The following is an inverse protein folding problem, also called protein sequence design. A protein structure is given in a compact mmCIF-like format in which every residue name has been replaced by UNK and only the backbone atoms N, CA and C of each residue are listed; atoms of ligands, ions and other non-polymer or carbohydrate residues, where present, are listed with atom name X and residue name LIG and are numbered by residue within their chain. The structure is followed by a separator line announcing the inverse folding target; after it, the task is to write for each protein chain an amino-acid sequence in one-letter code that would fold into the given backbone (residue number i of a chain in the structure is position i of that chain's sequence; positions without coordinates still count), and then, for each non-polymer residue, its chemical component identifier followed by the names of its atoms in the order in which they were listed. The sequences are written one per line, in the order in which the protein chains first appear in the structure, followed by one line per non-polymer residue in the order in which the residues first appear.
data_IF_758765061192
#
_entry.id   IF_758765061192
#
_cell.length_a   1.000
_cell.length_b   1.000
_cell.length_c   1.000
_cell.angle_alpha   90.00
_cell.angle_beta   90.00
_cell.angle_gamma   90.00
#
_symmetry.space_group_name_H-M   'P 1'
#
loop_
_entity.id
_entity.type
_entity.pdbx_description
1 polymer ?
#
# COMPACT_ATOMS: atom_id res chain seq x y z
N UNK A 1 5.12 -22.93 33.86
CA UNK A 1 3.73 -22.28 33.45
C UNK A 1 4.86 -21.59 32.59
N UNK A 2 4.65 -21.12 30.89
CA UNK A 2 5.25 -20.83 30.32
C UNK A 2 4.39 -19.05 30.54
N UNK A 3 5.32 -17.75 30.23
CA UNK A 3 5.13 -16.34 30.60
C UNK A 3 4.08 -16.23 29.35
N UNK A 4 3.43 -15.60 29.45
CA UNK A 4 2.09 -15.29 29.12
C UNK A 4 2.74 -13.88 28.16
N UNK A 5 3.33 -13.76 27.08
CA UNK A 5 4.35 -12.23 26.82
C UNK A 5 3.02 -11.17 26.69
N UNK A 6 3.26 -10.28 27.26
CA UNK A 6 2.61 -8.75 26.58
C UNK A 6 3.25 -8.30 25.96
N UNK A 7 2.53 -8.33 24.57
CA UNK A 7 2.96 -7.91 23.51
C UNK A 7 2.67 -6.28 23.06
N UNK A 8 3.15 -4.99 22.95
CA UNK A 8 3.14 -4.01 22.95
C UNK A 8 2.64 -3.83 21.23
N UNK A 9 1.57 -2.83 21.27
CA UNK A 9 1.17 -3.01 19.72
C UNK A 9 0.80 -1.43 19.56
N UNK A 10 0.97 -1.02 18.30
CA UNK A 10 0.23 0.22 17.93
C UNK A 10 -0.83 0.04 16.70
N UNK A 11 -2.24 0.55 16.44
CA UNK A 11 -3.10 0.60 15.67
C UNK A 11 -2.81 1.96 14.77
N UNK A 12 -2.77 1.88 13.21
CA UNK A 12 -2.56 2.98 12.76
C UNK A 12 -3.12 2.40 11.01
N UNK A 13 -3.15 3.36 10.58
CA UNK A 13 -4.12 3.32 8.92
C UNK A 13 -3.24 4.52 7.57
N UNK A 14 -3.05 4.33 6.93
CA UNK A 14 -2.98 4.92 5.48
C UNK A 14 -4.36 5.20 4.96
N UNK A 15 -4.51 6.17 4.91
CA UNK A 15 -5.73 6.23 4.20
C UNK A 15 -6.73 4.94 3.89
N UNK A 16 -7.49 4.83 5.34
CA UNK A 16 -7.69 3.79 5.53
C UNK A 16 -7.65 2.31 5.34
N UNK A 17 -6.33 2.32 4.85
CA UNK A 17 -5.66 0.75 4.88
C UNK A 17 -5.28 0.19 6.22
N UNK A 18 -5.72 -0.01 7.33
CA UNK A 18 -4.88 -0.16 8.23
C UNK A 18 -4.07 -1.30 9.20
N UNK A 19 -3.40 -1.41 9.68
CA UNK A 19 -2.29 -2.03 10.13
C UNK A 19 -2.00 -2.59 11.47
N UNK A 20 -1.69 -3.28 12.16
CA UNK A 20 -1.46 -3.53 13.60
C UNK A 20 0.53 -3.36 13.66
N UNK A 21 0.93 -2.92 13.80
CA UNK A 21 2.53 -2.12 14.04
C UNK A 21 3.12 -2.94 15.50
N UNK A 22 3.81 -4.11 15.16
CA UNK A 22 4.59 -4.56 16.60
C UNK A 22 6.03 -4.00 16.70
N UNK A 23 5.85 -3.22 17.75
CA UNK A 23 7.64 -2.64 18.21
C UNK A 23 8.24 -3.95 18.65
N UNK A 24 9.17 -4.26 17.73
CA UNK A 24 10.30 -5.50 18.22
C UNK A 24 11.70 -4.94 17.65
N UNK A 25 11.93 -3.70 18.60
CA UNK A 25 13.64 -3.32 17.61
C UNK A 25 14.63 -4.58 17.60
N UNK A 26 14.65 -5.19 18.79
CA UNK A 26 15.62 -6.71 19.23
C UNK A 26 15.24 -7.44 18.13
N UNK A 27 14.28 -7.81 17.27
CA UNK A 27 14.33 -8.92 16.51
C UNK A 27 13.87 -10.26 17.98
N UNK A 28 12.96 -10.10 18.66
CA UNK A 28 12.85 -10.84 19.89
C UNK A 28 11.42 -11.73 19.58
N UNK A 29 10.63 -11.03 18.62
CA UNK A 29 9.13 -11.52 18.38
C UNK A 29 9.28 -12.74 17.42
N UNK A 30 8.83 -13.95 17.72
CA UNK A 30 8.14 -15.24 17.28
C UNK A 30 6.88 -14.88 16.87
N UNK A 31 6.82 -14.40 15.51
CA UNK A 31 5.91 -13.75 14.89
C UNK A 31 5.15 -15.04 13.74
N UNK A 32 4.32 -15.87 13.91
CA UNK A 32 4.26 -17.09 13.49
C UNK A 32 2.96 -16.82 12.59
N UNK A 33 2.84 -17.38 11.10
CA UNK A 33 1.88 -16.72 10.39
C UNK A 33 0.33 -17.27 10.85
N UNK A 34 0.00 -17.92 11.79
CA UNK A 34 -1.08 -17.92 12.59
C UNK A 34 -1.47 -16.90 14.15
N UNK A 35 -0.56 -16.05 14.92
CA UNK A 35 -0.36 -15.23 15.51
C UNK A 35 -0.59 -13.96 14.47
N UNK A 36 -0.16 -13.75 13.00
CA UNK A 36 -0.55 -12.80 12.13
C UNK A 36 -2.34 -12.76 11.61
N UNK A 37 -2.79 -13.68 11.70
CA UNK A 37 -4.37 -14.32 11.23
C UNK A 37 -5.15 -14.40 12.52
N UNK A 38 -4.51 -14.33 13.73
CA UNK A 38 -5.29 -14.04 14.67
C UNK A 38 -5.21 -12.48 15.02
N UNK A 39 -4.60 -11.68 15.26
CA UNK A 39 -4.16 -10.61 15.27
C UNK A 39 -4.73 -9.49 14.09
N UNK A 40 -4.93 -9.94 13.02
CA UNK A 40 -6.24 -9.33 12.00
C UNK A 40 -7.33 -9.90 11.86
N UNK A 41 -7.45 -10.64 12.35
CA UNK A 41 -9.23 -11.29 12.81
C UNK A 41 -9.86 -10.04 13.50
N UNK A 42 -10.82 -9.55 13.03
CA UNK A 42 -11.45 -7.97 13.64
C UNK A 42 -12.30 -8.34 14.36
N UNK A 43 -12.60 -9.84 15.08
CA UNK A 43 -13.81 -9.94 15.62
C UNK A 43 -12.92 -10.82 16.68
N UNK A 44 -11.82 -11.69 16.78
CA UNK A 44 -11.07 -12.39 17.82
C UNK A 44 -9.77 -11.97 18.39
N UNK A 45 -9.37 -10.81 17.13
CA UNK A 45 -7.91 -10.15 17.47
C UNK A 45 -8.13 -8.80 17.64
N UNK A 46 -7.46 -7.70 17.18
CA UNK A 46 -7.17 -6.43 16.91
C UNK A 46 -7.89 -5.63 15.90
N UNK A 47 -7.95 -6.58 14.77
CA UNK A 47 -8.31 -6.82 12.99
C UNK A 47 -7.45 -5.23 12.85
N UNK A 48 -6.76 -5.94 11.21
CA UNK A 48 -6.40 -5.05 10.49
C UNK A 48 -6.23 -6.09 9.44
N UNK A 49 -6.18 -5.26 7.61
CA UNK A 49 -5.12 -5.55 7.15
C UNK A 49 -4.13 -6.49 6.27
N UNK A 50 -3.45 -6.05 8.04
CA UNK A 50 -2.21 -6.75 8.12
C UNK A 50 -1.23 -6.44 9.16
N UNK A 51 0.03 -6.89 9.24
CA UNK A 51 1.18 -6.20 9.92
C UNK A 51 2.00 -6.01 9.60
N UNK A 52 2.70 -5.04 10.69
CA UNK A 52 4.33 -4.09 10.40
C UNK A 52 4.70 -4.46 11.30
N UNK A 53 5.91 -5.47 11.70
CA UNK A 53 6.70 -5.69 12.58
C UNK A 53 7.64 -4.41 12.25
N UNK A 54 8.02 -3.92 13.46
CA UNK A 54 9.23 -2.78 13.39
C UNK A 54 10.26 -3.20 13.90
N UNK A 55 11.30 -4.02 13.21
CA UNK A 55 12.77 -4.64 13.79
C UNK A 55 14.03 -3.67 13.24
N UNK A 56 15.14 -3.48 13.74
CA UNK A 56 16.10 -2.95 13.25
C UNK A 56 16.89 -3.96 12.15
N UNK A 57 17.37 -3.48 11.56
CA UNK A 57 17.76 -4.39 10.60
C UNK A 57 19.14 -5.12 10.90
N UNK A 58 20.12 -4.84 12.20
CA UNK A 58 21.16 -5.05 12.30
C UNK A 58 20.78 -6.08 13.69
N UNK A 59 19.24 -6.92 13.91
CA UNK A 59 18.51 -7.61 14.54
C UNK A 59 17.45 -8.76 13.66
N UNK A 60 17.51 -8.47 12.44
CA UNK A 60 17.18 -9.37 11.80
C UNK A 60 17.79 -10.25 10.85
N UNK A 61 17.99 -11.20 11.03
CA UNK A 61 18.78 -12.30 9.45
C UNK A 61 18.75 -12.28 8.33
N UNK A 62 17.79 -11.35 7.99
CA UNK A 62 17.16 -11.53 6.34
C UNK A 62 17.90 -10.45 5.91
N UNK A 63 18.32 -9.01 6.91
CA UNK A 63 18.73 -7.73 6.58
C UNK A 63 19.50 -7.08 7.48
N UNK A 64 19.90 -8.18 8.07
CA UNK A 64 21.35 -7.81 8.88
C UNK A 64 22.45 -7.26 7.67
N UNK A 65 22.71 -7.40 6.92
CA UNK A 65 23.28 -6.51 5.81
C UNK A 65 23.45 -5.47 5.16
N UNK A 66 22.39 -5.11 5.36
CA UNK A 66 22.12 -3.62 5.21
C UNK A 66 21.79 -2.61 6.33
N UNK A 67 22.26 -3.03 7.27
CA UNK A 67 22.28 -2.36 8.63
C UNK A 67 22.67 -1.03 8.76
N UNK A 68 24.16 -0.30 7.26
CA UNK A 68 24.71 0.38 6.95
C UNK A 68 23.79 1.50 6.45
N UNK A 69 22.38 0.45 5.52
CA UNK A 69 22.02 1.87 4.71
C UNK A 69 20.86 2.34 4.95
N UNK A 70 20.10 1.20 5.22
CA UNK A 70 18.88 1.32 6.54
C UNK A 70 18.78 0.16 7.99
N UNK A 71 18.53 1.66 8.76
CA UNK A 71 18.06 1.18 10.46
C UNK A 71 16.82 0.15 10.68
N UNK A 72 16.23 0.56 9.83
CA UNK A 72 14.90 -0.24 10.31
C UNK A 72 14.32 -1.02 9.23
N UNK A 73 14.19 -2.20 9.31
CA UNK A 73 13.03 -3.24 8.42
C UNK A 73 11.43 -3.33 8.90
N UNK A 74 10.93 -3.05 7.18
CA UNK A 74 9.60 -3.36 7.51
C UNK A 74 8.80 -4.57 7.39
N UNK A 75 9.05 -5.83 8.36
CA UNK A 75 8.68 -6.98 7.90
C UNK A 75 6.87 -7.11 7.19
N UNK A 76 6.53 -6.56 6.76
CA UNK A 76 5.03 -7.01 6.23
C UNK A 76 4.62 -7.97 6.00
N UNK A 77 3.60 -7.99 6.73
CA UNK A 77 2.81 -9.47 5.98
C UNK A 77 1.36 -8.98 6.38
N UNK A 78 0.50 -9.97 5.13
CA UNK A 78 -0.63 -9.93 4.90
C UNK A 78 -1.43 -10.18 6.00
N UNK A 79 -3.35 -10.33 6.20
CA UNK A 79 -3.93 -10.59 7.14
C UNK A 79 -4.12 -11.98 7.23
N UNK A 80 -3.40 -13.02 6.11
CA UNK A 80 -3.67 -14.49 5.98
C UNK A 80 -2.33 -14.87 6.64
N UNK A 81 -1.38 -14.25 6.78
CA UNK A 81 0.23 -14.77 7.58
C UNK A 81 1.36 -14.75 6.56
N UNK A 82 0.70 -14.83 5.29
CA UNK A 82 1.52 -14.74 4.05
C UNK A 82 2.72 -13.31 4.43
N UNK A 83 3.85 -13.76 3.88
CA UNK A 83 4.86 -12.64 3.69
C UNK A 83 4.50 -12.07 2.41
N UNK A 84 4.76 -10.61 2.39
CA UNK A 84 4.50 -9.17 1.42
C UNK A 84 5.93 -8.20 1.85
N UNK A 85 6.05 -8.21 -0.06
CA UNK A 85 7.12 -7.43 -0.27
C UNK A 85 7.03 -6.18 0.02
N UNK A 86 6.20 -5.04 -0.60
CA UNK A 86 5.90 -3.77 0.16
C UNK A 86 4.43 -3.05 0.26
N UNK A 87 3.75 -2.28 1.11
CA UNK A 87 2.97 -1.48 0.57
C UNK A 87 3.35 -0.10 1.30
N UNK A 88 2.56 0.75 -0.36
CA UNK A 88 3.04 2.36 0.43
C UNK A 88 2.19 2.45 1.25
N UNK A 89 0.81 2.58 1.63
CA UNK A 89 0.13 3.17 2.83
C UNK A 89 0.97 2.35 4.28
N UNK A 90 1.32 0.98 3.89
CA UNK A 90 1.42 0.30 5.67
C UNK A 90 2.96 1.13 5.72
N UNK A 91 3.98 1.50 4.48
CA UNK A 91 5.63 2.39 5.15
C UNK A 91 4.96 3.48 5.59
N UNK A 92 3.87 4.33 5.07
CA UNK A 92 3.27 5.74 5.71
C UNK A 92 3.16 5.64 6.87
N UNK A 93 2.87 4.44 7.42
CA UNK A 93 2.36 4.29 8.68
C UNK A 93 3.32 3.83 9.57
N UNK A 94 4.28 2.93 9.07
CA UNK A 94 5.98 2.65 9.23
C UNK A 94 6.42 3.56 9.88
N UNK A 95 6.72 4.51 8.65
CA UNK A 95 7.84 6.16 8.61
C UNK A 95 6.56 6.75 9.65
N UNK A 96 5.36 6.89 10.18
CA UNK A 96 4.93 7.70 10.94
C UNK A 96 4.80 7.30 12.92
N UNK A 97 5.22 5.99 12.48
CA UNK A 97 5.05 5.53 13.97
C UNK A 97 7.00 5.58 14.16
N UNK A 98 7.82 5.47 13.27
CA UNK A 98 8.64 5.60 13.80
C UNK A 98 9.13 6.97 14.29
N UNK A 99 8.42 8.05 13.14
CA UNK A 99 8.71 9.82 13.72
C UNK A 99 8.04 9.96 15.00
N UNK A 100 6.77 9.02 15.64
CA UNK A 100 6.26 9.57 16.93
C UNK A 100 6.87 8.81 17.70
N UNK A 101 7.92 8.18 17.68
CA UNK A 101 8.30 7.30 19.23
C UNK A 101 9.71 7.88 19.05
N UNK A 102 10.29 8.94 18.05
CA UNK A 102 11.52 9.73 18.27
C UNK A 102 12.74 8.63 18.03
N UNK A 103 12.39 7.82 16.97
CA UNK A 103 13.72 6.67 16.87
C UNK A 103 13.90 7.06 15.82
N UNK A 104 13.38 8.08 14.69
CA UNK A 104 14.05 8.58 13.39
C UNK A 104 15.22 10.03 14.04
N UNK A 105 16.22 9.80 13.26
CA UNK A 105 17.76 10.80 13.68
C UNK A 105 17.30 12.27 12.89
N UNK A 106 16.43 11.72 11.73
CA UNK A 106 15.94 13.09 10.34
C UNK A 106 14.72 12.66 10.15
N UNK A 107 14.32 13.60 9.35
CA UNK A 107 12.69 13.73 8.61
C UNK A 107 13.05 12.78 7.17
N UNK A 108 14.28 12.95 6.86
CA UNK A 108 15.00 11.85 5.79
C UNK A 108 15.18 10.33 6.04
N UNK A 109 14.39 9.12 5.80
CA UNK A 109 15.03 8.18 6.18
C UNK A 109 15.23 7.07 4.99
N UNK A 110 16.03 5.93 4.92
CA UNK A 110 15.39 4.76 4.12
C UNK A 110 15.34 3.59 5.08
N UNK A 111 14.43 2.76 4.45
CA UNK A 111 13.47 2.48 5.22
C UNK A 111 13.89 0.48 4.82
N UNK A 112 14.39 -0.86 5.13
CA UNK A 112 14.09 -2.00 4.44
C UNK A 112 12.90 -2.60 3.87
N UNK A 113 12.80 -2.97 3.10
CA UNK A 113 11.98 -3.56 2.52
C UNK A 113 11.73 -5.02 2.18
N UNK A 114 11.12 -6.10 1.75
CA UNK A 114 11.06 -7.22 0.60
C UNK A 114 11.37 -6.79 -0.45
N UNK A 115 10.46 -5.40 -1.17
CA UNK A 115 11.25 -5.57 -2.17
C UNK A 115 12.17 -4.41 -2.19
N UNK A 116 13.10 -4.49 -1.42
CA UNK A 116 14.00 -3.31 -1.59
C UNK A 116 14.03 -2.30 -0.42
N UNK A 117 15.12 -1.40 -0.75
CA UNK A 117 15.32 -0.13 -0.24
C UNK A 117 14.15 1.00 -0.55
N UNK A 118 13.30 1.76 0.65
CA UNK A 118 12.46 2.52 0.28
C UNK A 118 13.31 3.77 0.45
N UNK A 119 12.99 4.61 -0.09
CA UNK A 119 13.00 6.13 0.58
C UNK A 119 11.91 6.89 1.09
N UNK A 120 12.18 7.24 2.66
CA UNK A 120 10.70 8.50 2.84
C UNK A 120 11.27 9.62 3.25
N UNK A 121 10.52 10.77 3.35
CA UNK A 121 10.38 11.37 3.98
C UNK A 121 9.19 11.77 5.02
N UNK A 122 9.23 12.48 6.05
CA UNK A 122 8.56 13.60 7.16
C UNK A 122 8.48 14.94 6.32
N UNK A 123 6.92 15.25 6.25
CA UNK A 123 6.69 16.48 6.03
C UNK A 123 5.75 17.33 6.96
N UNK A 124 5.62 18.38 7.15
CA UNK A 124 4.91 18.97 8.05
C UNK A 124 5.25 19.49 9.49
N UNK A 125 4.69 20.07 10.18
CA UNK A 125 5.23 20.10 11.76
C UNK A 125 5.25 19.30 12.25
N UNK A 126 3.89 18.65 12.46
CA UNK A 126 3.09 17.24 13.51
C UNK A 126 3.26 16.35 11.99
N UNK A 127 4.22 16.18 10.99
CA UNK A 127 3.70 14.82 10.63
C UNK A 127 2.40 14.23 9.45
N UNK A 128 2.36 15.56 8.98
CA UNK A 128 0.99 15.82 8.70
C UNK A 128 0.57 14.79 7.26
N UNK A 129 2.21 14.93 6.40
CA UNK A 129 2.32 14.12 5.39
C UNK A 129 3.39 13.07 5.37
N UNK A 130 3.34 11.86 4.93
CA UNK A 130 4.43 11.34 4.78
C UNK A 130 4.93 10.74 3.30
N UNK A 131 5.89 11.15 3.02
CA UNK A 131 6.61 10.66 1.44
C UNK A 131 6.82 9.67 1.42
N UNK A 132 6.53 8.26 0.39
CA UNK A 132 7.17 7.45 0.17
C UNK A 132 7.59 7.20 -1.55
N UNK A 133 8.92 7.01 -1.24
CA UNK A 133 9.45 6.42 -2.95
C UNK A 133 9.04 5.21 -3.07
N UNK A 134 8.35 5.18 -4.91
CA UNK A 134 7.69 4.28 -5.28
C UNK A 134 8.57 3.57 -6.18
N UNK A 135 9.43 3.98 -6.52
CA UNK A 135 10.14 3.71 -8.17
C UNK A 135 9.58 4.46 -9.26
N UNK A 136 10.27 3.47 -9.84
CA UNK A 136 9.93 4.16 -11.41
C UNK A 136 8.58 3.41 -12.05
N UNK A 137 7.79 3.65 -13.12
CA UNK A 137 6.66 3.22 -13.69
C UNK A 137 7.54 1.85 -14.48
N UNK A 138 7.53 1.25 -14.84
CA UNK A 138 8.15 -0.30 -15.88
C UNK A 138 7.07 0.05 -16.69
N UNK A 139 7.41 0.12 -18.26
CA UNK A 139 6.28 -0.67 -19.08
C UNK A 139 5.78 -1.91 -19.05
N UNK A 140 4.73 -2.10 -19.41
CA UNK A 140 4.72 -3.12 -19.63
C UNK A 140 4.71 -4.29 -20.74
N UNK A 141 5.97 -5.56 -20.33
CA UNK A 141 6.43 -6.44 -21.23
C UNK A 141 5.74 -6.45 -22.62
N UNK A 142 4.64 -6.58 -22.43
CA UNK A 142 3.72 -6.42 -23.69
C UNK A 142 2.76 -5.54 -23.67
N UNK A 143 2.66 -4.64 -24.37
CA UNK A 143 1.39 -3.39 -24.93
C UNK A 143 0.48 -4.78 -25.22
N UNK A 144 0.07 -5.07 -24.98
CA UNK A 144 -1.52 -6.12 -25.64
C UNK A 144 -2.47 -4.45 -25.35
N UNK A 145 -3.76 -4.28 -26.28
CA UNK A 145 -5.05 -3.77 -26.16
C UNK A 145 -5.68 -4.81 -24.95
N UNK A 146 -5.87 -3.86 -24.16
CA UNK A 146 -6.83 -4.79 -22.91
C UNK A 146 -8.13 -4.20 -22.68
N UNK A 147 -9.10 -5.18 -21.97
CA UNK A 147 -10.04 -4.74 -21.76
C UNK A 147 -10.75 -4.89 -20.40
N UNK A 148 -11.61 -4.44 -19.53
CA UNK A 148 -12.31 -5.12 -18.69
C UNK A 148 -13.57 -5.02 -18.77
N UNK A 149 -14.06 -6.09 -17.43
CA UNK A 149 -15.83 -6.04 -17.46
C UNK A 149 -16.00 -6.29 -16.07
N UNK A 150 -16.87 -5.45 -15.86
CA UNK A 150 -16.90 -5.57 -14.25
C UNK A 150 -18.41 -7.17 -14.44
N UNK A 151 -18.21 -7.76 -13.57
CA UNK A 151 -19.43 -9.02 -13.43
C UNK A 151 -20.53 -8.53 -13.25
N UNK A 152 -21.59 -9.03 -14.34
CA UNK A 152 -23.32 -7.95 -14.22
C UNK A 152 -23.17 -6.81 -14.80
N UNK A 153 -21.97 -6.52 -15.26
CA UNK A 153 -22.41 -5.26 -16.35
C UNK A 153 -22.08 -5.40 -17.96
N UNK A 154 -22.90 -4.82 -18.83
CA UNK A 154 -22.69 -5.20 -20.02
C UNK A 154 -21.30 -4.90 -20.66
N UNK A 155 -21.19 -3.68 -20.18
CA UNK A 155 -19.75 -2.58 -20.62
C UNK A 155 -18.60 -3.19 -20.72
N UNK A 156 -18.06 -3.40 -21.89
CA UNK A 156 -16.19 -3.61 -21.68
C UNK A 156 -15.84 -2.18 -21.90
N UNK A 157 -14.43 -2.11 -21.22
CA UNK A 157 -13.78 -1.14 -21.13
C UNK A 157 -12.14 -0.90 -21.81
N UNK A 158 -11.98 0.25 -22.23
CA UNK A 158 -10.46 -0.31 -22.49
C UNK A 158 -9.91 0.05 -21.25
N UNK A 159 -8.63 -0.66 -21.38
CA UNK A 159 -7.49 -0.39 -19.91
C UNK A 159 -6.25 -0.16 -20.26
N UNK A 160 -5.31 0.40 -19.52
CA UNK A 160 -3.97 0.53 -20.08
C UNK A 160 -3.32 0.01 -18.95
N UNK A 161 -2.51 -1.03 -19.21
CA UNK A 161 -1.51 -1.94 -18.56
C UNK A 161 -0.32 -1.29 -17.90
N UNK A 162 0.45 -1.03 -16.86
CA UNK A 162 1.59 -0.29 -16.06
C UNK A 162 2.06 -1.55 -14.90
N UNK A 163 2.98 -1.08 -14.63
CA UNK A 163 3.37 -1.89 -13.87
C UNK A 163 4.14 -0.91 -12.65
N UNK A 164 3.47 -0.82 -11.07
CA UNK A 164 4.67 0.00 -10.34
C UNK A 164 4.48 -1.07 -8.99
N UNK A 165 5.54 -1.60 -8.36
CA UNK A 165 6.59 -2.59 -9.52
C UNK A 165 5.49 -3.47 -9.85
N UNK A 166 4.35 -3.98 -9.29
CA UNK A 166 3.17 -4.70 -9.41
C UNK A 166 1.74 -4.24 -10.90
N UNK A 167 1.54 -5.90 -11.26
CA UNK A 167 1.13 -5.18 -12.75
C UNK A 167 -0.73 -4.62 -12.26
N UNK A 168 -1.18 -3.51 -12.51
CA UNK A 168 -2.00 -3.12 -13.03
C UNK A 168 -2.56 -2.99 -14.45
N UNK A 169 -4.09 -2.70 -14.33
CA UNK A 169 -5.17 -2.31 -15.42
C UNK A 169 -6.11 -0.93 -15.10
N UNK A 170 -5.15 -0.09 -15.75
CA UNK A 170 -6.16 1.28 -15.37
C UNK A 170 -7.11 1.52 -16.48
N UNK A 171 -8.39 1.49 -15.74
CA UNK A 171 -9.79 2.08 -16.78
C UNK A 171 -10.11 3.28 -16.21
N UNK A 172 -9.72 4.20 -17.55
CA UNK A 172 -10.33 5.40 -17.36
C UNK A 172 -12.20 5.40 -17.95
N UNK A 173 -12.89 5.88 -16.73
CA UNK A 173 -14.36 5.97 -17.08
C UNK A 173 -14.56 6.91 -18.16
N UNK A 174 -15.70 6.86 -18.87
CA UNK A 174 -16.25 7.82 -19.49
C UNK A 174 -17.10 8.52 -18.88
N UNK A 175 -17.54 9.65 -19.62
CA UNK A 175 -18.53 10.90 -18.68
C UNK A 175 -19.73 10.10 -18.53
N UNK A 176 -20.13 9.72 -19.24
CA UNK A 176 -21.66 8.78 -18.89
C UNK A 176 -21.61 7.53 -17.85
N UNK A 177 -20.36 7.34 -16.90
CA UNK A 177 -20.50 6.37 -16.28
C UNK A 177 -19.78 6.80 -14.86
N UNK A 178 -20.48 6.70 -13.83
CA UNK A 178 -20.07 7.57 -12.63
C UNK A 178 -19.43 6.22 -11.77
N UNK A 179 -18.16 6.64 -11.01
CA UNK A 179 -17.78 5.25 -10.21
C UNK A 179 -18.58 5.05 -9.22
N UNK A 180 -19.37 5.80 -8.76
CA UNK A 180 -20.37 5.75 -7.48
C UNK A 180 -21.78 4.74 -8.04
N UNK A 181 -21.10 4.61 -9.62
CA UNK A 181 -22.53 4.24 -10.13
C UNK A 181 -21.95 2.34 -10.61
N UNK A 182 -20.57 2.29 -10.17
CA UNK A 182 -20.00 0.81 -10.59
C UNK A 182 -20.42 -0.70 -9.91
N UNK A 183 -21.42 -0.07 -8.65
CA UNK A 183 -21.27 -1.04 -7.74
C UNK A 183 -20.15 -1.62 -6.73
N UNK A 184 -20.39 -3.10 -6.27
CA UNK A 184 -19.33 -3.36 -5.48
C UNK A 184 -18.53 -4.40 -6.43
N UNK A 185 -16.83 -3.64 -5.86
CA UNK A 185 -15.78 -4.15 -6.43
C UNK A 185 -15.03 -5.75 -5.95
N UNK A 186 -16.08 -6.54 -4.93
CA UNK A 186 -15.39 -7.11 -4.24
C UNK A 186 -14.98 -9.06 -5.39
N UNK A 187 -15.86 -8.62 -6.26
CA UNK A 187 -15.64 -9.87 -7.47
C UNK A 187 -14.74 -9.65 -8.18
N UNK A 188 -13.80 -10.11 -8.79
CA UNK A 188 -12.70 -9.80 -9.68
C UNK A 188 -13.30 -9.20 -11.25
N UNK A 189 -13.50 -8.17 -11.56
CA UNK A 189 -13.01 -8.11 -13.31
C UNK A 189 -12.64 -8.85 -14.14
N UNK A 190 -13.28 -9.15 -15.09
CA UNK A 190 -12.77 -10.11 -16.37
C UNK A 190 -11.59 -9.29 -17.08
N UNK A 191 -10.65 -9.78 -17.23
CA UNK A 191 -9.35 -8.60 -17.63
C UNK A 191 -9.28 -9.80 -19.06
N UNK A 192 -9.24 -9.03 -20.36
CA UNK A 192 -9.07 -9.35 -21.64
C UNK A 192 -7.84 -9.05 -22.28
N UNK A 193 -6.92 -10.00 -23.19
CA UNK A 193 -6.80 -11.54 -22.57
C UNK A 193 -6.41 -11.97 -21.88
N UNK A 194 -6.81 -13.05 -20.88
CA UNK A 194 -6.18 -13.57 -20.11
C UNK A 194 -4.94 -13.49 -19.66
N UNK A 195 -4.25 -13.87 -21.12
CA UNK A 195 -3.10 -14.28 -20.74
C UNK A 195 -1.81 -13.24 -20.50
N UNK A 196 -2.53 -11.96 -20.60
CA UNK A 196 -1.95 -10.49 -20.47
C UNK A 196 -1.56 -10.59 -18.96
N UNK A 197 -2.13 -11.16 -17.62
CA UNK A 197 -1.85 -11.31 -16.46
C UNK A 197 -2.36 -12.61 -15.55
N UNK A 198 -1.46 -13.61 -15.77
CA UNK A 198 -1.39 -15.02 -15.67
C UNK A 198 -1.56 -15.31 -14.05
N UNK A 199 -1.03 -14.51 -13.26
CA UNK A 199 -1.16 -14.19 -11.97
C UNK A 199 -2.55 -13.17 -11.26
N UNK A 200 -3.29 -12.68 -12.35
CA UNK A 200 -4.00 -11.97 -11.40
C UNK A 200 -3.31 -10.02 -11.77
N UNK A 201 -4.21 -9.19 -11.41
CA UNK A 201 -3.91 -7.38 -11.95
C UNK A 201 -4.49 -7.51 -10.91
N UNK A 202 -4.32 -5.85 -10.08
CA UNK A 202 -5.44 -5.03 -9.97
C UNK A 202 -5.92 -3.69 -10.46
N UNK A 203 -7.50 -3.69 -10.40
CA UNK A 203 -8.02 -3.10 -11.65
C UNK A 203 -8.04 -2.19 -11.22
N UNK A 204 -7.93 -0.47 -11.85
CA UNK A 204 -8.22 0.49 -10.89
C UNK A 204 -9.36 1.21 -11.70
N UNK A 205 -10.04 2.11 -11.31
CA UNK A 205 -11.30 2.14 -11.97
C UNK A 205 -10.94 3.99 -11.76
N UNK A 206 -10.75 4.73 -12.91
CA UNK A 206 -10.80 6.21 -12.37
C UNK A 206 -11.38 7.46 -12.94
N UNK A 207 -11.90 8.48 -12.71
CA UNK A 207 -12.33 9.41 -13.23
C UNK A 207 -11.64 10.73 -12.68
N UNK A 208 -12.12 11.32 -14.02
CA UNK A 208 -10.97 13.11 -13.55
C UNK A 208 -11.65 13.63 -13.39
N UNK A 209 -11.48 14.43 -12.10
CA UNK A 209 -12.45 15.50 -11.37
C UNK A 209 -12.04 16.93 -12.43
N UNK A 210 -10.41 17.33 -12.16
CA UNK A 210 -9.90 18.25 -12.83
C UNK A 210 -8.74 17.87 -13.54
N UNK A 211 -8.09 19.16 -13.91
CA UNK A 211 -6.20 19.11 -13.85
C UNK A 211 -5.76 18.36 -13.13
N UNK A 212 -4.65 17.55 -13.27
CA UNK A 212 -4.09 16.91 -12.19
C UNK A 212 -4.64 16.42 -10.97
N UNK A 213 -6.13 15.66 -11.25
CA UNK A 213 -7.24 15.25 -10.43
C UNK A 213 -7.93 14.15 -10.81
N UNK A 214 -7.62 13.47 -9.93
CA UNK A 214 -8.01 11.94 -10.35
C UNK A 214 -9.03 11.77 -9.19
N UNK A 215 -9.73 10.56 -9.25
CA UNK A 215 -10.70 9.58 -7.96
C UNK A 215 -10.62 8.55 -8.85
N UNK A 216 -10.63 7.69 -7.72
CA UNK A 216 -10.88 5.84 -8.03
C UNK A 216 -11.25 5.16 -7.41
N UNK A 217 -11.96 3.99 -7.53
CA UNK A 217 -11.64 2.44 -6.84
C UNK A 217 -10.73 1.87 -7.52
N UNK A 218 -10.40 0.65 -6.91
CA UNK A 218 -9.92 -0.21 -7.25
C UNK A 218 -10.38 -1.95 -6.41
N UNK A 219 -10.11 -2.88 -7.31
CA UNK A 219 -9.98 -4.54 -6.81
C UNK A 219 -8.59 -4.80 -7.26
N UNK A 220 -8.28 -4.92 -5.74
CA UNK A 220 -6.86 -5.53 -5.31
C UNK A 220 -6.86 -7.41 -5.90
N UNK A 221 -5.11 -7.87 -6.07
CA UNK A 221 -5.81 -9.13 -6.30
C UNK A 221 -5.21 -9.62 -5.41
N UNK A 222 -6.50 -10.54 -5.54
CA UNK A 222 -7.06 -11.83 -4.48
C UNK A 222 -7.24 -10.87 -3.15
N UNK A 223 -7.89 -10.03 -2.82
CA UNK A 223 -8.27 -9.56 -1.72
C UNK A 223 -9.53 -8.74 -2.18
N UNK A 224 -9.86 -8.30 -3.34
CA UNK A 224 -11.50 -7.51 -3.38
C UNK A 224 -11.33 -5.85 -3.64
N UNK A 225 -12.28 -4.85 -3.55
CA UNK A 225 -12.11 -3.83 -2.91
C UNK A 225 -11.52 -3.70 -1.90
N UNK A 226 -10.52 -2.38 -2.14
CA UNK A 226 -9.99 -1.61 -1.04
C UNK A 226 -10.46 -0.77 -0.69
N UNK A 227 -10.36 -0.21 0.31
CA UNK A 227 -10.37 1.20 0.46
C UNK A 227 -8.72 2.77 -0.03
N UNK A 228 -7.87 1.84 -0.01
CA UNK A 228 -6.52 2.64 -0.74
C UNK A 228 -5.88 1.50 -0.97
N UNK A 229 -4.86 1.93 -2.24
CA UNK A 229 -3.61 1.14 -3.29
C UNK A 229 -3.33 1.70 -3.13
N UNK A 230 -1.60 1.76 -2.73
CA UNK A 230 -0.63 2.90 -2.97
C UNK A 230 -0.11 2.62 -4.46
N UNK A 231 0.26 1.59 -4.38
CA UNK A 231 0.74 1.11 -6.39
C UNK A 231 -0.27 1.68 -6.78
N UNK A 232 -1.73 1.63 -6.94
CA UNK A 232 -3.08 1.34 -7.90
C UNK A 232 -3.15 2.88 -8.36
N UNK A 233 -2.76 4.41 -6.47
CA UNK A 233 -2.93 5.54 -7.22
C UNK A 233 -1.69 5.97 -7.72
N UNK A 234 -0.26 5.44 -8.05
CA UNK A 234 1.05 5.47 -8.82
C UNK A 234 0.44 5.62 -10.00
N UNK A 235 0.08 4.41 -10.47
CA UNK A 235 -0.59 3.75 -12.01
C UNK A 235 -1.49 4.73 -12.13
N UNK A 236 -2.58 5.08 -11.71
CA UNK A 236 -3.75 5.51 -11.85
C UNK A 236 -3.06 7.36 -12.42
N UNK A 237 -2.32 7.97 -11.40
CA UNK A 237 -1.69 9.43 -12.04
C UNK A 237 -0.84 9.36 -13.12
N UNK A 238 -0.18 7.81 -13.63
CA UNK A 238 1.42 8.39 -14.25
C UNK A 238 0.20 7.86 -15.64
N UNK A 239 -1.17 7.10 -15.63
CA UNK A 239 -1.86 6.82 -16.66
C UNK A 239 -2.81 8.13 -17.28
N UNK A 240 -2.89 8.85 -16.52
CA UNK A 240 -3.47 10.43 -16.35
C UNK A 240 -2.43 11.22 -16.95
N UNK A 241 -1.35 11.44 -16.25
CA UNK A 241 -0.67 11.76 -16.85
C UNK A 241 -0.33 12.00 -18.80
N UNK A 242 -0.13 10.96 -19.11
CA UNK A 242 -0.54 10.07 -20.55
C UNK A 242 -1.18 10.53 -21.26
N UNK A 243 -1.92 10.40 -20.67
CA UNK A 243 -3.22 11.25 -21.50
C UNK A 243 -3.26 12.70 -21.74
N UNK A 244 -3.20 13.37 -20.94
CA UNK A 244 -3.27 14.73 -20.97
C UNK A 244 -1.83 15.30 -20.42
N UNK A 245 -1.07 16.12 -21.34
CA UNK A 245 0.39 16.46 -20.45
C UNK A 245 -0.18 17.39 -19.49
N UNK A 246 0.01 16.57 -17.98
CA UNK A 246 0.08 17.80 -17.03
C UNK A 246 1.14 19.11 -17.11
N UNK A 247 0.32 20.08 -16.10
CA UNK A 247 1.07 21.52 -16.21
C UNK A 247 2.10 21.49 -15.07
N UNK A 248 2.03 20.45 -14.17
CA UNK A 248 2.39 20.03 -12.98
C UNK A 248 3.11 19.01 -12.75
N UNK A 249 3.74 19.08 -11.58
CA UNK A 249 4.40 17.43 -11.03
C UNK A 249 4.08 16.60 -10.24
N UNK A 250 2.69 16.99 -10.16
CA UNK A 250 1.85 16.35 -8.87
C UNK A 250 0.28 16.31 -9.44
N UNK A 251 0.14 14.81 -9.28
CA UNK A 251 -1.04 14.28 -8.83
C UNK A 251 -2.01 14.18 -7.92
N UNK A 252 -3.25 15.01 -7.59
CA UNK A 252 -4.32 14.84 -6.63
C UNK A 252 -4.84 13.04 -6.78
N UNK A 253 -5.02 12.43 -5.46
CA UNK A 253 -5.59 11.13 -5.83
C UNK A 253 -6.68 11.00 -4.65
N UNK A 254 -8.21 10.78 -5.15
CA UNK A 254 -8.89 10.96 -3.82
C UNK A 254 -9.22 9.01 -4.02
N UNK A 255 -9.30 8.60 -3.09
CA UNK A 255 -9.76 7.55 -2.96
C UNK A 255 -10.59 6.85 -2.01
N UNK A 256 -11.68 6.33 -1.61
CA UNK A 256 -12.58 6.01 -0.72
C UNK A 256 -12.07 6.36 0.46
N UNK A 257 -10.89 5.72 0.91
CA UNK A 257 -9.94 6.09 2.70
C UNK A 257 -9.77 7.36 2.51
N UNK A 258 -9.83 8.24 1.61
CA UNK A 258 -8.92 9.87 1.81
C UNK A 258 -8.42 10.30 0.08
N UNK A 259 -7.34 11.52 1.00
CA UNK A 259 -6.44 12.07 -0.26
C UNK A 259 -4.87 11.11 -0.59
N UNK A 260 -4.39 11.05 -1.58
CA UNK A 260 -3.44 10.46 -1.59
C UNK A 260 -2.59 11.97 -2.52
N UNK A 261 -1.55 12.24 -3.00
CA UNK A 261 -0.62 12.24 -3.93
C UNK A 261 0.22 11.61 -4.13
N UNK A 262 0.68 12.55 -5.47
CA UNK A 262 1.52 11.31 -6.45
C UNK A 262 2.43 12.48 -7.25
N UNK A 263 3.80 12.61 -6.81
CA UNK A 263 4.33 13.65 -7.14
C UNK A 263 5.66 12.84 -8.16
N UNK A 264 5.70 13.56 -9.59
CA UNK A 264 6.34 12.75 -10.86
C UNK A 264 8.03 13.55 -10.09
N UNK A 265 8.98 12.70 -10.33
CA UNK A 265 10.54 12.92 -9.85
C UNK A 265 10.78 13.58 -11.45
N UNK A 266 11.47 13.91 -12.03
CA UNK A 266 12.05 14.89 -13.39
C UNK A 266 13.44 12.99 -13.87
N UNK A 267 13.70 11.92 -12.77
CA UNK A 267 13.98 10.61 -13.33
C UNK A 267 13.28 10.07 -13.58
N UNK A 268 11.80 9.96 -13.56
CA UNK A 268 10.75 8.99 -14.17
C UNK A 268 10.47 8.34 -12.56
N UNK A 269 10.79 8.87 -11.59
CA UNK A 269 10.26 7.95 -10.06
C UNK A 269 9.29 8.63 -9.64
N UNK A 270 8.68 7.70 -9.09
CA UNK A 270 6.98 8.76 -8.62
C UNK A 270 7.40 8.24 -6.84
N UNK A 271 6.85 9.06 -6.33
CA UNK A 271 6.83 9.48 -4.46
C UNK A 271 5.25 9.43 -4.08
N UNK A 272 4.81 8.32 -3.56
CA UNK A 272 3.49 8.42 -2.74
C UNK A 272 3.50 9.55 -1.70
N UNK A 273 2.23 10.55 -1.54
CA UNK A 273 2.27 11.82 -0.43
C UNK A 273 1.23 11.29 0.32
N UNK A 274 0.54 11.30 1.60
CA UNK A 274 -0.27 11.13 2.15
C UNK A 274 -0.36 10.89 3.26
N UNK A 275 -1.35 11.22 4.19
CA UNK A 275 -1.45 11.26 5.81
C UNK A 275 -1.43 9.39 6.31
N UNK A 276 -0.51 9.57 7.42
CA UNK A 276 -0.94 8.10 7.92
C UNK A 276 -0.96 8.78 9.88
N UNK A 277 -1.72 8.08 10.30
CA UNK A 277 -2.40 8.20 11.45
C UNK A 277 -2.23 7.13 12.27
N UNK A 278 -1.66 7.21 13.68
CA UNK A 278 -1.49 6.22 14.88
C UNK A 278 -3.27 6.96 15.48
N UNK A 279 -3.91 5.29 15.78
CA UNK A 279 -5.26 5.36 16.60
C UNK A 279 -6.11 4.96 17.43
N UNK A 280 -4.77 4.06 17.90
CA UNK A 280 -4.67 3.19 19.29
C UNK A 280 -2.90 2.55 19.68
N UNK A 281 -2.83 2.44 20.97
CA UNK A 281 -1.71 1.47 21.19
C UNK A 281 -2.40 0.63 22.83
N UNK A 282 -1.59 -0.57 23.26
CA UNK A 282 -1.60 -1.41 24.02
C UNK A 282 -0.95 -2.40 24.02
N UNK A 283 -1.14 -3.45 24.90
CA UNK A 283 -0.52 -4.84 24.82
C UNK A 283 -1.34 -6.08 24.64
N UNK A 284 -0.77 -6.85 23.63
CA UNK A 284 -1.88 -7.93 23.16
C UNK A 284 -1.22 -9.25 24.08
N UNK A 285 -2.01 -10.34 24.34
CA UNK A 285 -1.28 -11.63 24.90
C UNK A 285 -1.59 -12.83 23.80
N UNK A 286 -0.70 -13.46 23.38
CA UNK A 286 -1.36 -14.14 22.87
C UNK A 286 -2.25 -15.58 22.98
N UNK A 287 -3.31 -15.63 22.41
CA UNK A 287 -3.94 -17.08 23.29
C UNK A 287 -3.39 -18.13 23.66
N UNK A 288 -3.39 -19.06 24.59
CA UNK A 288 -3.13 -20.54 24.84
C UNK A 288 -2.51 -21.17 23.32
N UNK A 289 -1.79 -21.61 23.23
CA UNK A 289 -1.55 -22.81 21.94
C UNK A 289 -1.24 -22.16 20.53
N UNK A 290 -1.12 -20.40 20.84
CA UNK A 290 -0.10 -19.74 19.71
C UNK A 290 0.80 -19.32 19.81
#
# INVERSE_FOLDING_TARGET
MARVLDVPFVKGHGTENDFVLLPDFEGRLDLTAERVRWLCDRRKGIGADGVLRVVRCAHDPEFADYADVAEFFMDYRNADGSLAEMCGNGARVFVRYLHATGALSSRTTVIATRAGMVAAEVRGTEAEEIVIGMGAVVDSPQPLPITVRIPGHETVMDATSVHVPNPHAVVFLEDTLDLDELGPLDTPPVVTPPQAYPEGVNVEFVQHVGPEHIRMRVHERGVGETRSCGTGACAAAWVAATMSPATGDTYRVDVPGGTVFVDFESDGRLNLRGPAELVARGTVQWPRGL
#
